data_IF_331656658780
#
_entry.id   IF_331656658780
#
_cell.length_a   1.000
_cell.length_b   1.000
_cell.length_c   1.000
_cell.angle_alpha   90.00
_cell.angle_beta   90.00
_cell.angle_gamma   90.00
#
_symmetry.space_group_name_H-M   'P 1'
#
loop_
_entity.id
_entity.type
_entity.pdbx_description
1 polymer ?
#
# COMPACT_ATOMS: atom_id res chain seq x y z
N UNK A 1 2.56 16.66 -6.92
CA UNK A 1 1.71 16.05 -6.72
C UNK A 1 2.00 14.58 -6.98
N UNK A 2 1.54 14.03 -7.81
CA UNK A 2 1.59 12.67 -8.47
C UNK A 2 2.90 11.83 -8.62
N UNK A 3 3.91 12.98 -8.82
CA UNK A 3 4.89 12.44 -9.25
C UNK A 3 5.31 11.18 -8.27
N UNK A 4 5.07 11.40 -7.00
CA UNK A 4 5.96 10.28 -6.12
C UNK A 4 4.88 9.55 -5.63
N UNK A 5 3.97 9.31 -6.40
CA UNK A 5 2.79 7.91 -6.20
C UNK A 5 3.14 7.41 -7.44
N UNK A 6 3.54 8.33 -8.72
CA UNK A 6 3.88 7.40 -9.88
C UNK A 6 5.63 6.66 -10.10
N UNK A 7 6.11 7.36 -8.91
CA UNK A 7 7.29 6.00 -8.69
C UNK A 7 7.53 4.87 -8.30
N UNK A 8 5.90 4.21 -7.97
CA UNK A 8 5.61 2.95 -7.78
C UNK A 8 5.52 2.52 -9.11
N UNK A 9 5.03 3.08 -10.21
CA UNK A 9 4.63 2.44 -11.74
C UNK A 9 6.13 2.73 -12.29
N UNK A 10 6.55 3.85 -11.42
CA UNK A 10 7.77 3.73 -12.39
C UNK A 10 8.63 3.20 -13.45
N UNK A 11 8.57 2.92 -15.13
CA UNK A 11 9.26 1.81 -15.51
C UNK A 11 8.70 1.14 -16.05
N UNK A 12 7.12 0.96 -15.73
CA UNK A 12 6.19 0.10 -16.63
C UNK A 12 5.68 0.70 -17.49
N UNK A 13 4.93 0.18 -18.61
CA UNK A 13 4.22 0.53 -19.49
C UNK A 13 3.27 1.71 -19.35
N UNK A 14 3.22 2.44 -20.01
CA UNK A 14 2.52 3.98 -20.54
C UNK A 14 1.31 3.49 -20.41
N UNK A 15 0.67 2.74 -20.70
CA UNK A 15 -1.11 1.84 -21.02
C UNK A 15 -1.41 1.54 -19.56
N UNK A 16 -0.43 1.17 -18.98
CA UNK A 16 -0.87 0.70 -17.81
C UNK A 16 -0.71 1.18 -16.66
N UNK A 17 0.23 2.02 -16.62
CA UNK A 17 0.60 3.21 -15.78
C UNK A 17 -1.17 4.37 -15.75
N UNK A 18 -1.34 4.38 -16.63
CA UNK A 18 -2.44 5.55 -17.44
C UNK A 18 -3.76 4.55 -16.60
N UNK A 19 -4.33 3.51 -16.54
CA UNK A 19 -5.46 2.45 -16.86
C UNK A 19 -4.91 2.08 -15.24
N UNK A 20 -3.79 2.30 -14.53
CA UNK A 20 -4.19 2.08 -13.16
C UNK A 20 -4.44 3.21 -12.25
N UNK A 21 -3.92 4.06 -13.09
CA UNK A 21 -4.62 5.57 -12.04
C UNK A 21 -5.73 5.89 -11.89
N UNK A 22 -6.54 5.35 -13.53
CA UNK A 22 -8.00 5.90 -13.81
C UNK A 22 -8.57 4.83 -12.79
N UNK A 23 -8.10 3.86 -12.23
CA UNK A 23 -8.51 2.76 -11.65
C UNK A 23 -9.04 3.10 -9.88
N UNK A 24 -7.78 3.54 -10.09
CA UNK A 24 -7.66 4.23 -8.34
C UNK A 24 -8.62 5.32 -8.00
N UNK A 25 -8.97 5.49 -6.63
CA UNK A 25 -10.03 6.51 -5.87
C UNK A 25 -9.40 7.25 -4.82
N UNK A 26 -9.57 8.44 -5.10
CA UNK A 26 -8.49 9.15 -4.19
C UNK A 26 -9.12 9.33 -3.10
N UNK A 27 -8.61 9.04 -1.55
CA UNK A 27 -9.13 9.34 -0.53
C UNK A 27 -8.26 10.62 0.31
N UNK A 28 -8.84 11.21 1.22
CA UNK A 28 -8.47 12.51 2.23
C UNK A 28 -9.17 11.90 3.07
N UNK A 29 -8.54 11.11 4.35
CA UNK A 29 -8.84 10.85 5.55
C UNK A 29 -7.68 12.13 6.63
N UNK A 30 -8.94 11.70 7.83
CA UNK A 30 -8.50 12.45 9.19
C UNK A 30 -8.07 11.60 10.01
N UNK A 31 -7.30 12.56 11.08
CA UNK A 31 -6.73 11.71 12.01
C UNK A 31 -7.74 10.44 12.76
N UNK A 32 -7.42 9.23 12.77
CA UNK A 32 -8.37 8.37 13.87
C UNK A 32 -9.15 7.61 12.69
N UNK A 33 -9.12 7.70 11.49
CA UNK A 33 -10.04 7.28 9.97
C UNK A 33 -8.85 5.88 10.00
N UNK A 34 -9.85 4.76 10.07
CA UNK A 34 -9.40 3.63 10.35
C UNK A 34 -9.34 2.98 8.29
N UNK A 35 -8.52 2.50 7.70
CA UNK A 35 -8.85 2.03 6.46
C UNK A 35 -8.93 0.74 6.52
N UNK A 36 -8.69 -0.23 7.42
CA UNK A 36 -8.77 -1.87 7.83
C UNK A 36 -8.58 -2.21 9.07
N UNK A 37 -8.95 -3.58 9.66
CA UNK A 37 -8.77 -3.99 10.79
C UNK A 37 -8.03 -5.22 10.54
N UNK A 38 -7.19 -5.52 11.02
CA UNK A 38 -6.60 -7.20 11.17
C UNK A 38 -7.56 -8.09 10.51
N UNK A 39 -7.47 -9.33 9.44
CA UNK A 39 -8.16 -9.92 9.43
C UNK A 39 -9.70 -9.72 8.47
N UNK A 40 -10.02 -8.56 8.37
CA UNK A 40 -11.01 -8.21 7.36
C UNK A 40 -10.44 -8.59 5.88
N UNK A 41 -11.21 -9.13 4.79
CA UNK A 41 -10.68 -9.13 3.86
C UNK A 41 -10.13 -8.17 3.17
N UNK A 42 -9.03 -8.41 2.70
CA UNK A 42 -7.96 -7.76 1.54
C UNK A 42 -8.69 -7.14 0.35
N UNK A 43 -9.22 -6.73 0.57
CA UNK A 43 -10.47 -6.05 -0.78
C UNK A 43 -9.12 -4.99 -2.02
N UNK A 44 -8.60 -4.03 -0.66
CA UNK A 44 -7.80 -2.80 -1.59
C UNK A 44 -6.19 -2.65 -0.99
N UNK A 45 -5.62 -2.25 -2.24
CA UNK A 45 -4.05 -1.59 -1.03
C UNK A 45 -4.19 -0.24 -1.57
N UNK A 46 -3.40 0.24 -0.77
CA UNK A 46 -3.60 2.09 -0.94
C UNK A 46 -1.85 2.44 -1.23
N UNK A 47 -2.06 3.55 -1.86
CA UNK A 47 -0.87 4.24 -1.96
C UNK A 47 -0.96 5.58 -1.25
N UNK A 48 0.31 5.72 -0.28
CA UNK A 48 0.30 6.87 0.21
C UNK A 48 0.66 7.90 -0.51
N UNK A 49 0.20 9.42 -0.31
CA UNK A 49 0.46 10.70 -1.66
C UNK A 49 1.08 11.53 0.03
N UNK A 50 0.15 11.44 0.86
CA UNK A 50 0.68 12.49 1.78
C UNK A 50 0.20 12.11 3.35
N UNK A 51 0.79 12.27 4.44
CA UNK A 51 0.28 12.05 5.71
C UNK A 51 0.67 10.79 6.43
N UNK A 52 0.23 10.14 6.92
CA UNK A 52 0.75 9.10 7.82
C UNK A 52 -0.36 8.27 8.68
N UNK A 53 0.23 6.80 8.31
CA UNK A 53 -0.89 5.66 8.14
C UNK A 53 0.10 4.99 9.58
N UNK A 54 -0.25 4.27 10.67
CA UNK A 54 0.06 3.41 12.25
C UNK A 54 -0.52 1.86 11.61
N UNK A 55 0.59 0.86 11.30
CA UNK A 55 -0.01 -0.56 11.21
C UNK A 55 0.31 -1.30 12.79
N UNK A 56 -1.00 -1.76 13.05
CA UNK A 56 -0.79 -2.21 14.31
C UNK A 56 -1.58 -3.44 14.36
N UNK A 57 -0.84 -4.40 15.50
CA UNK A 57 -1.66 -6.03 15.79
C UNK A 57 -3.33 -5.22 16.10
N UNK A 58 -3.85 -6.18 16.18
CA UNK A 58 -5.28 -6.16 16.74
C UNK A 58 -5.79 -4.52 16.15
N UNK A 59 -7.08 -4.01 17.07
CA UNK A 59 -7.31 -2.80 16.88
C UNK A 59 -6.60 -1.80 17.77
N UNK A 60 -5.86 -2.73 18.85
CA UNK A 60 -5.37 -1.03 19.64
C UNK A 60 -4.34 -2.24 20.16
N UNK A 61 -3.74 -3.31 19.85
CA UNK A 61 -2.39 -3.80 20.07
C UNK A 61 -1.10 -3.04 19.75
N UNK A 62 -0.09 -3.44 19.68
CA UNK A 62 1.44 -2.84 19.41
C UNK A 62 1.13 -2.50 17.99
N UNK A 63 2.23 -1.35 17.66
CA UNK A 63 2.24 -0.69 16.53
C UNK A 63 3.20 -0.90 15.54
N UNK A 64 3.37 -2.01 14.69
CA UNK A 64 4.49 -2.33 14.28
C UNK A 64 5.24 -1.57 12.79
N UNK A 65 4.48 -0.83 12.59
CA UNK A 65 5.12 0.18 11.13
C UNK A 65 4.15 1.65 11.44
N UNK A 66 5.05 2.83 10.73
CA UNK A 66 4.39 3.98 10.63
C UNK A 66 4.69 4.24 8.57
N UNK A 67 3.88 4.16 7.97
CA UNK A 67 4.25 4.39 6.85
C UNK A 67 3.58 6.02 6.87
N UNK A 68 4.94 6.62 6.23
CA UNK A 68 5.15 8.24 6.36
C UNK A 68 5.69 8.89 4.92
N UNK A 69 6.18 7.50 4.00
CA UNK A 69 6.78 8.09 2.85
C UNK A 69 6.08 8.13 1.65
N UNK A 70 5.93 8.85 1.20
CA UNK A 70 5.09 9.02 -0.42
C UNK A 70 5.42 7.82 -1.33
N UNK A 71 4.51 7.02 -2.00
CA UNK A 71 4.68 5.56 -2.36
C UNK A 71 4.76 4.39 -1.97
N UNK A 72 4.65 4.81 -0.27
CA UNK A 72 4.59 3.50 0.26
C UNK A 72 2.66 2.94 0.05
N UNK A 73 3.20 1.89 -0.08
CA UNK A 73 1.78 0.67 -0.12
C UNK A 73 1.70 0.32 1.27
N UNK A 74 0.54 0.31 1.36
CA UNK A 74 -0.29 -0.08 2.79
C UNK A 74 -1.65 -1.22 2.23
N UNK A 75 -1.87 -2.20 3.35
CA UNK A 75 -2.44 -3.61 2.83
C UNK A 75 -1.63 -4.22 1.80
N UNK A 76 -0.63 -4.53 1.45
CA UNK A 76 -0.05 -5.23 0.70
C UNK A 76 -0.34 -6.93 0.56
N UNK A 77 -1.16 -7.58 1.59
CA UNK A 77 -1.66 -8.82 1.71
C UNK A 77 -2.49 -8.90 0.27
N UNK A 78 -3.17 -7.97 0.36
CA UNK A 78 -4.03 -7.71 -0.98
C UNK A 78 -3.18 -8.13 -2.37
N UNK A 79 -1.96 -7.80 -2.17
CA UNK A 79 -1.34 -8.22 -3.95
C UNK A 79 -0.66 -9.34 -3.87
N UNK A 80 -0.37 -9.83 -2.69
CA UNK A 80 0.32 -11.20 -2.59
C UNK A 80 -0.68 -12.17 -2.77
N UNK A 81 -2.27 -12.15 -3.01
CA UNK A 81 -2.86 -13.45 -2.97
C UNK A 81 -3.67 -13.48 -0.92
N UNK A 82 -3.06 -12.74 -0.56
CA UNK A 82 -3.72 -13.18 0.93
C UNK A 82 -4.94 -12.72 1.13
N UNK A 83 -5.99 -13.53 1.82
CA UNK A 83 -7.20 -13.65 1.95
C UNK A 83 -7.78 -12.04 2.74
N UNK A 84 -7.25 -11.70 3.78
CA UNK A 84 -6.77 -11.38 4.85
C UNK A 84 -6.36 -10.09 4.90
N UNK A 85 -5.69 -8.95 5.61
CA UNK A 85 -5.22 -8.55 6.08
C UNK A 85 -4.32 -8.84 7.61
N UNK A 86 -2.82 -8.46 7.45
CA UNK A 86 -2.05 -9.14 8.56
C UNK A 86 -1.71 -7.96 9.24
N UNK A 87 -2.52 -6.63 9.51
CA UNK A 87 -2.35 -5.84 10.22
C UNK A 87 -3.66 -4.64 10.43
N UNK A 88 -3.65 -3.64 10.99
CA UNK A 88 -4.63 -3.05 10.98
C UNK A 88 -3.99 -1.50 10.60
N UNK A 89 -4.61 -1.04 10.19
CA UNK A 89 -4.32 0.65 9.17
C UNK A 89 -5.43 1.44 10.02
N UNK A 90 -4.73 2.74 10.47
CA UNK A 90 -5.35 4.28 10.80
C UNK A 90 -4.64 5.11 11.16
N UNK A 91 -4.96 6.12 10.12
CA UNK A 91 -4.43 7.66 10.04
C UNK A 91 -3.81 8.14 11.29
N UNK A 92 -3.15 8.69 11.22
CA UNK A 92 -2.76 9.52 12.72
C UNK A 92 -2.70 10.70 12.41
N UNK A 93 -2.55 11.01 11.18
CA UNK A 93 -3.10 12.77 10.76
C UNK A 93 -3.50 12.86 9.67
N UNK A 94 -3.99 13.78 9.12
CA UNK A 94 -4.76 14.18 7.97
C UNK A 94 -4.16 13.41 6.41
N UNK A 95 -4.66 12.47 5.96
CA UNK A 95 -3.64 12.00 5.04
C UNK A 95 -4.28 11.67 3.81
N UNK A 96 -3.98 11.65 2.54
CA UNK A 96 -4.40 11.84 1.12
C UNK A 96 -3.43 10.08 1.29
N UNK A 97 -4.51 9.42 -0.19
CA UNK A 97 -3.94 8.20 -0.52
C UNK A 97 -4.70 7.77 -1.66
N UNK A 98 -4.30 7.21 -2.78
CA UNK A 98 -4.67 6.18 -4.06
C UNK A 98 -5.32 4.90 -3.12
N UNK A 99 -6.63 4.83 -3.37
CA UNK A 99 -7.03 2.91 -3.04
C UNK A 99 -7.28 2.49 -4.35
N UNK A 100 -6.45 1.46 -4.95
CA UNK A 100 -7.12 0.48 -5.58
C UNK A 100 -7.72 -1.00 -5.69
N UNK A 101 -9.20 -1.00 -6.21
CA UNK A 101 -9.57 -2.65 -6.19
C UNK A 101 -8.46 -3.81 -6.28
N UNK A 102 -8.33 -4.42 -5.24
CA UNK A 102 -7.39 -5.59 -5.68
C UNK A 102 -7.67 -6.45 -7.37
N UNK A 103 -8.78 -7.17 -7.51
CA UNK A 103 -9.08 -7.52 -8.43
C UNK A 103 -8.83 -6.93 -9.80
N UNK A 104 -9.87 -5.62 -9.82
CA UNK A 104 -9.98 -4.63 -11.01
C UNK A 104 -8.20 -4.75 -11.05
N UNK A 105 -7.20 -3.98 -10.21
CA UNK A 105 -6.00 -3.94 -10.40
C UNK A 105 -5.20 -5.10 -11.09
N UNK A 106 -5.47 -6.46 -10.54
CA UNK A 106 -4.69 -7.34 -10.94
C UNK A 106 -4.99 -7.99 -12.36
N UNK A 107 -6.53 -7.49 -12.99
CA UNK A 107 -6.73 -8.00 -14.28
C UNK A 107 -6.31 -6.87 -14.78
N UNK A 108 -6.12 -5.69 -14.84
CA UNK A 108 -5.66 -4.51 -15.49
C UNK A 108 -3.91 -5.39 -16.00
N UNK A 109 -3.52 -5.43 -14.59
CA UNK A 109 -1.53 -6.32 -14.73
C UNK A 109 -1.59 -7.40 -15.46
N UNK A 110 -2.59 -8.01 -16.01
CA UNK A 110 -2.23 -9.41 -16.59
C UNK A 110 -1.72 -10.07 -16.07
N UNK A 111 -0.94 -10.74 -17.75
CA UNK A 111 0.17 -11.54 -18.06
C UNK A 111 1.56 -10.68 -18.19
N UNK A 112 1.32 -9.29 -17.61
CA UNK A 112 2.47 -8.69 -18.35
C UNK A 112 4.01 -9.22 -17.53
N UNK A 113 4.76 -10.02 -17.94
CA UNK A 113 5.78 -10.14 -16.79
C UNK A 113 6.78 -9.46 -16.37
N UNK A 114 7.05 -8.01 -17.42
CA UNK A 114 7.96 -6.55 -17.19
C UNK A 114 7.35 -6.12 -15.95
N UNK A 115 5.93 -5.73 -16.11
CA UNK A 115 5.11 -4.66 -15.46
C UNK A 115 5.05 -5.66 -13.99
N UNK A 116 4.86 -7.44 -14.21
CA UNK A 116 4.86 -7.91 -12.64
C UNK A 116 6.08 -7.69 -12.16
N UNK A 117 7.14 -7.74 -13.05
CA UNK A 117 8.33 -7.93 -12.06
C UNK A 117 9.17 -6.39 -11.23
N UNK A 118 8.66 -5.30 -12.11
CA UNK A 118 8.45 -4.02 -11.71
C UNK A 118 8.17 -3.76 -10.12
N UNK A 119 6.51 -4.10 -10.34
CA UNK A 119 5.72 -4.27 -9.01
C UNK A 119 6.17 -5.22 -7.88
N UNK A 120 6.33 -6.59 -8.05
CA UNK A 120 7.00 -7.02 -7.22
C UNK A 120 8.21 -6.54 -6.67
N UNK A 121 9.24 -6.34 -7.38
CA UNK A 121 9.99 -6.17 -6.93
C UNK A 121 9.90 -4.67 -6.22
N UNK A 122 9.88 -3.75 -6.18
CA UNK A 122 9.22 -2.38 -5.43
C UNK A 122 8.65 -2.70 -4.57
N UNK A 123 7.83 -3.59 -4.04
CA UNK A 123 7.16 -4.22 -3.31
C UNK A 123 7.76 -5.14 -2.43
N UNK A 124 8.91 -5.96 -2.49
CA UNK A 124 10.17 -6.55 -1.76
C UNK A 124 10.98 -5.32 -1.30
N UNK A 125 11.27 -4.67 -2.06
CA UNK A 125 12.24 -3.88 -1.71
C UNK A 125 11.67 -2.72 -0.24
N UNK A 126 10.46 -2.25 -0.71
CA UNK A 126 9.68 -1.51 0.22
C UNK A 126 9.52 -2.41 1.84
N UNK A 127 8.74 -3.49 1.54
CA UNK A 127 8.83 -4.78 2.60
C UNK A 127 10.39 -5.17 2.64
N UNK A 128 11.65 -5.37 2.88
CA UNK A 128 12.84 -4.99 3.26
C UNK A 128 13.40 -3.80 3.88
N UNK A 129 12.82 -2.64 3.41
CA UNK A 129 13.05 -1.30 4.13
C UNK A 129 12.56 -0.96 5.41
N UNK A 130 11.15 -2.35 5.68
CA UNK A 130 10.40 -2.14 6.78
C UNK A 130 11.11 -3.17 7.49
N UNK A 131 11.23 -3.94 6.95
CA UNK A 131 12.05 -5.13 7.76
C UNK A 131 13.43 -4.46 8.70
N UNK A 132 14.16 -4.36 7.95
CA UNK A 132 15.28 -3.56 9.02
C UNK A 132 14.83 -2.67 9.52
N UNK A 133 14.08 -1.46 9.41
CA UNK A 133 13.82 -0.53 10.63
C UNK A 133 13.10 -1.42 11.89
N UNK A 134 13.09 -2.84 11.39
CA UNK A 134 12.76 -3.63 13.39
C UNK A 134 13.80 -3.82 13.85
N UNK A 135 14.66 -3.89 13.14
CA UNK A 135 16.37 -4.75 13.78
C UNK A 135 17.13 -4.23 14.95
N UNK A 136 16.44 -2.38 14.93
CA UNK A 136 17.60 -2.06 15.99
C UNK A 136 16.70 -2.08 17.40
N UNK A 137 15.59 -2.62 17.36
CA UNK A 137 14.69 -3.44 18.88
C UNK A 137 14.37 -4.66 19.01
N UNK A 138 15.42 -5.36 18.33
CA UNK A 138 15.74 -6.82 18.16
C UNK A 138 17.03 -7.33 19.53
N UNK A 139 16.53 -7.21 20.92
CA UNK A 139 17.43 -7.64 21.21
C UNK A 139 18.59 -8.34 20.77
#
# INVERSE_FOLDING_TARGET
MYLKSADLFLGMGKEFVKEALDLATKLSQTEGDRLFNQGDHARYFYVLLKGKVKLSLGKTGPIVYVARHPSEIIGWSSLIGRDVYSASAECIEPTNLLRFDRERFLMILGDNSDNQAILFKRLAEMLGNRLLELYPNIP
#
